data_IF_024346947223
#
_entry.id   IF_024346947223
#
_cell.length_a   1.000
_cell.length_b   1.000
_cell.length_c   1.000
_cell.angle_alpha   90.00
_cell.angle_beta   90.00
_cell.angle_gamma   90.00
#
_symmetry.space_group_name_H-M   'P 1'
#
loop_
_entity.id
_entity.type
_entity.pdbx_description
1 polymer ?
#
# COMPACT_ATOMS: atom_id res chain seq x y z
N UNK A 1 -11.08 31.30 14.18
CA UNK A 1 -11.77 30.06 13.95
C UNK A 1 -13.35 30.16 13.13
N UNK A 2 -13.72 30.49 12.02
CA UNK A 2 -14.68 30.76 11.64
C UNK A 2 -15.82 28.96 11.44
N UNK A 3 -16.39 29.05 11.99
CA UNK A 3 -17.51 27.70 12.09
C UNK A 3 -18.56 27.95 10.54
N UNK A 4 -17.89 26.85 9.55
CA UNK A 4 -18.83 26.98 8.24
C UNK A 4 -19.72 25.94 8.67
N UNK A 5 -20.59 26.17 8.30
CA UNK A 5 -22.07 24.89 8.00
C UNK A 5 -21.75 23.84 7.19
N UNK A 6 -21.44 22.80 6.94
CA UNK A 6 -22.03 21.96 5.73
C UNK A 6 -23.61 22.05 5.44
N UNK A 7 -23.33 22.00 4.23
CA UNK A 7 -24.68 22.13 3.14
C UNK A 7 -25.47 20.31 3.52
N UNK A 8 -26.83 20.42 4.13
CA UNK A 8 -27.21 19.11 3.83
C UNK A 8 -28.27 19.17 2.45
N UNK A 9 -27.82 17.71 2.45
CA UNK A 9 -28.96 17.77 1.20
C UNK A 9 -30.12 17.60 1.02
N UNK A 10 -31.43 17.99 0.34
CA UNK A 10 -32.29 18.20 0.35
C UNK A 10 -33.13 17.35 0.81
N UNK A 11 -32.93 16.17 0.57
CA UNK A 11 -33.86 14.81 1.41
C UNK A 11 -32.85 13.91 1.83
N UNK A 12 -33.33 13.68 3.57
CA UNK A 12 -32.14 13.40 3.65
C UNK A 12 -32.29 11.66 3.70
N UNK A 13 -31.12 10.71 3.56
CA UNK A 13 -31.33 9.38 3.03
C UNK A 13 -31.76 8.19 4.52
N UNK A 14 -31.89 7.37 3.92
CA UNK A 14 -32.26 6.69 4.79
C UNK A 14 -31.31 5.68 5.36
N UNK A 15 -30.95 5.46 6.54
CA UNK A 15 -29.26 5.02 7.02
C UNK A 15 -29.83 4.06 8.37
N UNK A 16 -30.32 3.51 8.02
CA UNK A 16 -31.21 2.32 9.22
C UNK A 16 -32.05 3.37 10.52
N UNK A 17 -32.37 2.47 11.20
CA UNK A 17 -32.80 2.73 13.06
C UNK A 17 -31.67 3.74 13.70
N UNK A 18 -31.13 5.05 13.01
CA UNK A 18 -30.35 6.01 13.66
C UNK A 18 -30.84 7.07 13.89
N UNK A 19 -30.58 7.56 15.33
CA UNK A 19 -30.74 8.60 15.95
C UNK A 19 -30.84 9.64 14.98
N UNK A 20 -31.94 10.92 15.02
CA UNK A 20 -32.06 11.69 14.29
C UNK A 20 -30.71 12.68 13.33
N UNK A 21 -29.73 13.01 14.76
CA UNK A 21 -28.44 13.95 14.51
C UNK A 21 -27.56 13.14 13.74
N UNK A 22 -27.31 11.41 14.19
CA UNK A 22 -26.19 10.89 13.40
C UNK A 22 -26.79 10.85 12.04
N UNK A 23 -28.10 10.51 11.48
CA UNK A 23 -28.30 10.43 10.41
C UNK A 23 -28.22 11.66 9.59
N UNK A 24 -28.35 13.35 10.18
CA UNK A 24 -28.12 14.53 9.74
C UNK A 24 -26.00 14.47 9.33
N UNK A 25 -25.67 14.30 10.21
CA UNK A 25 -24.25 14.51 10.53
C UNK A 25 -24.20 13.34 9.35
N UNK A 26 -24.12 12.17 8.80
CA UNK A 26 -23.87 11.36 7.72
C UNK A 26 -24.32 11.61 6.37
N UNK A 27 -25.45 12.58 6.43
CA UNK A 27 -25.90 13.22 5.42
C UNK A 27 -25.16 14.03 5.20
N UNK A 28 -24.81 15.07 6.09
CA UNK A 28 -23.64 16.29 5.84
C UNK A 28 -22.10 15.66 5.57
N UNK A 29 -22.11 14.23 5.55
CA UNK A 29 -21.01 14.31 4.97
C UNK A 29 -20.76 13.24 3.81
N UNK A 30 -22.39 12.99 2.71
CA UNK A 30 -22.04 12.53 1.57
C UNK A 30 -22.34 10.79 1.98
N UNK A 31 -23.09 10.32 2.78
CA UNK A 31 -23.03 9.09 3.14
C UNK A 31 -24.96 9.08 2.81
N UNK A 32 -24.95 8.20 1.68
CA UNK A 32 -26.06 7.87 0.80
C UNK A 32 -26.86 6.96 1.80
N UNK A 33 -26.53 5.73 1.95
CA UNK A 33 -26.98 4.29 2.10
C UNK A 33 -26.39 3.79 3.68
N UNK A 34 -27.32 2.88 4.16
CA UNK A 34 -26.91 2.38 5.27
C UNK A 34 -25.64 1.48 4.93
N UNK A 35 -25.45 0.94 3.67
CA UNK A 35 -24.43 0.03 3.48
C UNK A 35 -23.14 0.45 3.79
N UNK A 36 -23.33 1.89 3.24
CA UNK A 36 -22.16 3.07 3.71
C UNK A 36 -21.54 2.79 4.66
N UNK A 37 -22.20 2.56 6.10
CA UNK A 37 -21.99 2.81 6.87
C UNK A 37 -21.34 1.77 7.89
N UNK A 38 -21.51 0.27 7.04
CA UNK A 38 -20.92 -1.17 6.78
C UNK A 38 -19.66 -1.20 7.10
N UNK A 39 -18.98 -1.37 8.26
CA UNK A 39 -17.23 -1.29 8.45
C UNK A 39 -16.73 -2.65 8.30
N UNK A 40 -17.55 -3.76 7.84
CA UNK A 40 -16.87 -5.16 8.04
C UNK A 40 -16.30 -5.52 6.97
N UNK A 41 -15.65 -6.45 6.97
CA UNK A 41 -14.74 -6.68 6.15
C UNK A 41 -15.40 -7.17 4.61
N UNK A 42 -16.68 -7.89 4.79
CA UNK A 42 -17.41 -8.04 3.62
C UNK A 42 -17.49 -7.36 2.50
N UNK A 43 -17.97 -5.55 3.16
CA UNK A 43 -17.66 -4.57 2.46
C UNK A 43 -16.47 -3.51 1.91
N UNK A 44 -15.13 -4.54 2.19
CA UNK A 44 -14.04 -3.83 1.07
C UNK A 44 -14.51 -3.93 0.01
N UNK A 45 -13.81 -3.09 -1.28
CA UNK A 45 -13.72 -2.95 -2.30
C UNK A 45 -12.93 -4.68 -2.70
N UNK A 46 -13.47 -5.11 -3.53
CA UNK A 46 -12.47 -6.09 -4.34
C UNK A 46 -11.08 -6.17 -4.31
N UNK A 47 -10.18 -7.13 -4.34
CA UNK A 47 -8.93 -6.59 -4.35
C UNK A 47 -8.59 -6.75 -6.19
N UNK A 48 -9.48 -7.18 -6.95
CA UNK A 48 -9.23 -7.43 -8.09
C UNK A 48 -9.40 -5.85 -8.27
N UNK A 49 -9.69 -4.64 -7.98
CA UNK A 49 -9.79 -3.37 -9.04
C UNK A 49 -8.99 -3.02 -8.50
N UNK A 50 -7.76 -3.21 -7.85
CA UNK A 50 -6.49 -2.61 -7.43
C UNK A 50 -5.78 -2.90 -8.71
N UNK A 51 -5.58 -1.93 -9.35
CA UNK A 51 -4.55 -1.63 -10.16
C UNK A 51 -3.35 -2.84 -10.56
N UNK A 52 -2.84 -3.55 -11.45
CA UNK A 52 -1.54 -4.69 -11.63
C UNK A 52 -1.53 -5.46 -10.48
N UNK A 53 -2.82 -5.77 -9.67
CA UNK A 53 -2.86 -6.52 -9.06
C UNK A 53 -2.55 -8.06 -9.21
N UNK A 54 -2.80 -8.23 -11.00
CA UNK A 54 -2.39 -9.45 -11.59
C UNK A 54 -1.38 -9.51 -11.45
N UNK A 55 -0.70 -8.87 -12.29
CA UNK A 55 1.27 -8.76 -11.88
C UNK A 55 1.85 -8.85 -11.35
N UNK A 56 0.94 -8.59 -9.72
CA UNK A 56 1.84 -8.36 -8.30
C UNK A 56 2.22 -9.80 -7.74
N UNK A 57 0.78 -10.29 -8.42
CA UNK A 57 0.55 -12.00 -7.69
C UNK A 57 1.27 -13.01 -8.37
N UNK A 58 1.42 -12.67 -9.90
CA UNK A 58 1.78 -13.55 -10.83
C UNK A 58 3.72 -13.85 -10.36
N UNK A 59 4.19 -12.22 -9.93
CA UNK A 59 5.59 -11.92 -9.44
C UNK A 59 5.55 -12.85 -8.39
N UNK A 60 4.72 -12.49 -7.24
CA UNK A 60 4.79 -13.70 -5.81
C UNK A 60 4.43 -15.03 -6.14
N UNK A 61 4.16 -15.30 -6.74
CA UNK A 61 3.60 -16.92 -7.22
C UNK A 61 5.36 -17.36 -7.42
N UNK A 62 6.08 -16.67 -8.75
CA UNK A 62 7.34 -16.57 -9.43
C UNK A 62 8.42 -16.71 -8.40
N UNK A 63 8.17 -16.03 -7.32
CA UNK A 63 9.61 -15.52 -6.39
C UNK A 63 9.33 -17.16 -5.26
N UNK A 64 8.37 -17.32 -4.83
CA UNK A 64 7.69 -18.64 -4.01
C UNK A 64 7.98 -19.17 -4.70
N UNK A 65 7.50 -20.19 -5.86
CA UNK A 65 8.19 -21.23 -6.72
C UNK A 65 9.53 -21.46 -7.02
N UNK A 66 10.04 -20.60 -7.10
CA UNK A 66 11.72 -20.01 -7.31
C UNK A 66 12.23 -19.94 -6.28
N UNK A 67 11.95 -20.13 -5.04
CA UNK A 67 12.54 -19.62 -3.50
C UNK A 67 13.53 -18.40 -3.50
N UNK A 68 12.54 -17.67 -4.23
CA UNK A 68 13.89 -16.16 -4.08
C UNK A 68 13.65 -15.30 -2.87
N UNK A 69 14.44 -14.73 -2.24
CA UNK A 69 15.00 -14.16 -1.57
C UNK A 69 14.26 -12.37 -1.78
N UNK A 70 13.09 -12.54 -1.45
CA UNK A 70 12.15 -11.41 -0.96
C UNK A 70 12.68 -10.20 -0.51
N UNK A 71 13.05 -9.25 -0.27
CA UNK A 71 13.22 -8.29 0.86
C UNK A 71 11.80 -7.06 0.59
N UNK A 72 11.50 -6.66 1.56
CA UNK A 72 10.29 -5.69 1.89
C UNK A 72 11.02 -4.69 2.10
N UNK A 73 10.71 -3.22 1.67
CA UNK A 73 11.17 -2.26 2.44
C UNK A 73 9.67 -1.43 2.32
N UNK A 74 9.39 -1.39 3.74
CA UNK A 74 8.21 -0.44 4.50
C UNK A 74 8.77 0.98 5.02
N UNK A 75 7.81 1.67 5.53
CA UNK A 75 7.88 2.71 5.68
C UNK A 75 8.09 2.84 7.51
N UNK A 76 8.38 3.77 8.43
CA UNK A 76 8.97 4.06 9.29
C UNK A 76 7.43 4.51 10.36
N UNK A 77 6.39 4.84 9.97
CA UNK A 77 4.60 5.07 10.84
C UNK A 77 4.02 3.24 11.04
N UNK A 78 3.07 3.82 11.84
CA UNK A 78 2.47 2.57 11.74
C UNK A 78 1.83 1.83 10.92
N UNK A 79 1.47 2.60 9.56
CA UNK A 79 1.08 1.91 8.44
C UNK A 79 1.81 0.84 7.82
N UNK A 80 3.52 1.59 7.75
CA UNK A 80 4.38 0.92 7.25
C UNK A 80 5.18 -0.77 7.46
N UNK A 81 5.19 -0.10 9.14
CA UNK A 81 5.17 -1.22 10.02
C UNK A 81 4.57 -2.30 10.18
N UNK A 82 3.12 -2.18 9.98
CA UNK A 82 2.09 -3.26 10.21
C UNK A 82 2.13 -4.11 8.50
N UNK A 83 2.02 -3.17 7.63
CA UNK A 83 2.21 -3.71 6.39
C UNK A 83 3.23 -4.53 5.67
N UNK A 84 4.39 -4.16 6.86
CA UNK A 84 5.63 -4.70 6.55
C UNK A 84 5.58 -6.34 6.79
N UNK A 85 4.98 -6.50 7.95
CA UNK A 85 4.67 -6.96 9.34
C UNK A 85 3.86 -8.13 8.73
N UNK A 86 2.68 -7.99 8.02
CA UNK A 86 1.79 -8.60 7.22
C UNK A 86 2.59 -9.24 5.86
N UNK A 87 2.77 -8.29 5.00
CA UNK A 87 3.92 -9.15 4.07
C UNK A 87 5.50 -10.39 4.61
N UNK A 88 5.64 -10.05 5.45
CA UNK A 88 6.78 -10.73 6.03
C UNK A 88 5.94 -12.34 6.46
N UNK A 89 4.94 -11.80 7.42
CA UNK A 89 4.21 -13.17 7.85
C UNK A 89 3.34 -13.78 6.79
N UNK A 90 2.39 -13.24 6.01
CA UNK A 90 2.06 -14.11 4.55
C UNK A 90 2.50 -14.62 4.09
N UNK A 91 3.33 -13.98 3.31
CA UNK A 91 4.55 -14.58 2.51
C UNK A 91 5.34 -15.85 2.97
N UNK A 92 5.80 -15.94 4.25
CA UNK A 92 6.03 -17.25 4.87
C UNK A 92 5.28 -18.15 5.34
N UNK A 93 3.63 -17.78 5.36
CA UNK A 93 2.84 -18.78 5.92
C UNK A 93 2.74 -19.22 4.47
N UNK A 94 2.59 -18.42 3.13
CA UNK A 94 2.05 -18.94 1.75
C UNK A 94 3.32 -19.67 1.36
N UNK A 95 4.53 -19.69 1.75
CA UNK A 95 5.73 -20.28 1.78
C UNK A 95 6.90 -20.39 1.14
N UNK A 96 6.92 -18.83 1.30
CA UNK A 96 8.20 -17.85 1.21
C UNK A 96 9.23 -18.80 1.78
N UNK A 97 10.41 -19.30 1.02
CA UNK A 97 11.45 -19.78 1.63
C UNK A 97 12.45 -18.67 2.95
N UNK A 98 12.44 -17.11 1.91
CA UNK A 98 13.32 -16.41 2.47
C UNK A 98 12.94 -14.71 2.34
N UNK A 99 11.85 -14.31 3.34
CA UNK A 99 11.68 -13.17 3.13
C UNK A 99 12.24 -12.40 4.59
N UNK A 100 12.80 -11.11 3.71
CA UNK A 100 13.27 -10.50 5.01
C UNK A 100 12.48 -8.68 4.87
N UNK A 101 13.10 -7.83 5.31
CA UNK A 101 12.56 -6.93 5.53
C UNK A 101 13.81 -6.02 5.89
N UNK A 102 13.04 -4.27 5.30
CA UNK A 102 14.61 -3.01 5.58
C UNK A 102 13.25 -2.37 5.73
N UNK A 103 13.51 -1.24 7.44
CA UNK A 103 12.78 -0.20 7.13
C UNK A 103 13.87 1.07 7.67
N UNK A 104 13.95 1.78 6.08
CA UNK A 104 14.90 2.61 5.84
C UNK A 104 14.83 4.09 7.16
N UNK A 105 16.39 4.61 7.93
CA UNK A 105 16.00 5.76 8.04
C UNK A 105 15.85 7.07 7.77
N UNK A 106 14.85 7.43 7.81
CA UNK A 106 14.61 8.66 6.75
C UNK A 106 15.13 9.81 6.98
N UNK A 107 15.87 10.19 8.59
CA UNK A 107 16.46 11.07 8.20
C UNK A 107 17.61 10.88 8.00
N UNK A 108 18.61 9.83 7.33
CA UNK A 108 19.71 9.50 6.84
C UNK A 108 19.80 9.31 5.26
N UNK A 109 18.49 8.82 4.62
CA UNK A 109 18.34 8.67 3.51
C UNK A 109 17.14 9.08 2.59
N UNK A 110 16.54 9.93 3.26
CA UNK A 110 15.14 10.53 2.47
C UNK A 110 14.04 9.89 2.72
N UNK A 111 13.01 10.04 1.82
CA UNK A 111 11.51 9.59 2.20
C UNK A 111 11.35 8.39 1.04
N UNK A 112 10.41 7.27 1.18
CA UNK A 112 10.57 6.34 0.52
C UNK A 112 11.75 5.14 -0.25
N UNK A 113 11.48 4.70 -1.02
CA UNK A 113 12.50 3.95 -1.62
C UNK A 113 14.09 4.77 -3.07
N UNK A 114 15.04 5.09 -2.03
CA UNK A 114 15.97 5.82 -3.21
C UNK A 114 17.40 5.08 -3.47
N UNK A 115 18.05 5.10 -4.24
CA UNK A 115 19.08 4.64 -4.79
C UNK A 115 20.03 4.62 -3.49
N UNK A 116 20.27 5.04 -2.19
CA UNK A 116 21.14 4.78 -1.51
C UNK A 116 20.42 3.16 -0.63
N UNK A 117 18.89 3.65 -0.43
CA UNK A 117 18.13 2.67 0.42
C UNK A 117 18.33 1.10 -0.53
N UNK A 118 18.48 1.13 -1.61
CA UNK A 118 18.69 0.03 -3.20
C UNK A 118 20.11 -0.32 -2.77
N UNK A 119 21.34 0.38 -2.62
CA UNK A 119 22.68 -0.02 -2.15
C UNK A 119 22.33 -0.87 -0.64
N UNK A 120 21.43 -0.43 0.40
CA UNK A 120 21.57 -1.28 1.28
C UNK A 120 20.93 -2.40 1.51
N UNK A 121 19.69 -2.49 0.66
CA UNK A 121 18.81 -3.70 0.19
C UNK A 121 19.83 -4.70 0.09
N UNK A 122 20.50 -4.26 -1.48
CA UNK A 122 21.08 -5.04 -2.50
C UNK A 122 22.40 -6.03 -1.33
N UNK A 123 22.71 -5.27 -0.33
CA UNK A 123 23.41 -6.27 1.16
C UNK A 123 22.97 -7.45 1.24
N UNK A 124 21.34 -7.64 1.29
CA UNK A 124 20.54 -8.75 1.99
C UNK A 124 20.58 -10.04 0.56
N UNK A 125 21.37 -9.58 -0.55
CA UNK A 125 21.01 -9.91 -2.06
C UNK A 125 19.55 -10.39 -2.25
N UNK A 126 18.86 -9.80 -2.47
CA UNK A 126 17.25 -10.06 -2.84
C UNK A 126 17.30 -10.36 -4.67
N UNK A 127 16.29 -11.62 -4.97
CA UNK A 127 15.90 -11.11 -5.97
C UNK A 127 14.60 -10.54 -6.16
N UNK A 128 13.78 -10.18 -5.34
CA UNK A 128 12.33 -9.63 -5.63
C UNK A 128 12.83 -8.53 -4.24
N UNK A 129 12.81 -7.00 -4.73
CA UNK A 129 11.92 -6.09 -3.80
C UNK A 129 10.82 -5.78 -4.30
N UNK A 130 9.61 -5.52 -2.42
CA UNK A 130 8.58 -5.44 -2.25
C UNK A 130 8.57 -4.00 -1.69
N UNK A 131 7.95 -2.87 -2.09
CA UNK A 131 7.43 -1.55 -1.67
C UNK A 131 6.19 -1.55 -0.69
N UNK A 132 5.95 -1.46 0.51
CA UNK A 132 4.76 -1.07 1.15
C UNK A 132 4.98 0.28 1.62
N UNK A 133 3.41 0.36 1.59
CA UNK A 133 3.14 2.10 2.17
C UNK A 133 4.03 2.90 1.82
N UNK A 134 5.04 2.82 0.18
CA UNK A 134 5.68 3.87 -0.34
C UNK A 134 5.66 3.28 -1.43
N UNK A 135 7.01 3.77 -2.36
CA UNK A 135 7.37 3.23 -3.23
C UNK A 135 6.54 4.44 -4.70
N UNK A 136 5.25 4.90 -4.91
CA UNK A 136 4.72 5.45 -5.84
C UNK A 136 5.32 6.77 -6.55
N UNK A 137 5.94 7.39 -5.70
CA UNK A 137 6.74 8.44 -6.11
C UNK A 137 8.30 8.23 -6.49
N UNK A 138 9.34 7.62 -6.04
CA UNK A 138 10.42 6.31 -6.06
C UNK A 138 11.02 6.23 -7.22
N UNK A 139 10.73 6.94 -8.21
CA UNK A 139 11.35 6.89 -9.61
C UNK A 139 12.52 6.28 -9.66
N UNK A 140 13.79 6.83 -8.89
CA UNK A 140 15.02 7.05 -8.85
C UNK A 140 15.57 6.00 -8.18
N UNK A 141 14.97 5.64 -7.17
CA UNK A 141 14.79 4.57 -6.48
C UNK A 141 14.31 3.51 -7.34
N UNK A 142 13.67 2.89 -7.98
CA UNK A 142 13.15 1.62 -8.47
C UNK A 142 13.66 1.59 -9.76
N UNK A 143 14.29 2.27 -10.66
CA UNK A 143 15.20 2.68 -11.55
C UNK A 143 16.75 1.77 -11.15
N UNK A 144 17.50 2.60 -9.85
CA UNK A 144 18.76 1.97 -9.29
C UNK A 144 18.30 0.44 -9.52
N UNK A 145 17.19 -0.02 -8.45
CA UNK A 145 16.91 -1.60 -8.31
C UNK A 145 16.94 -2.26 -9.36
N UNK A 146 16.10 -2.04 -10.53
CA UNK A 146 16.14 -2.30 -11.88
C UNK A 146 17.37 -2.73 -12.78
N UNK A 147 18.55 -1.67 -12.49
CA UNK A 147 19.82 -1.15 -12.50
C UNK A 147 20.70 -2.18 -12.26
N UNK A 148 20.64 -2.81 -10.98
CA UNK A 148 20.93 -3.69 -10.32
C UNK A 148 20.34 -5.06 -10.46
N UNK A 149 20.04 -4.87 -11.17
CA UNK A 149 19.14 -6.80 -11.83
C UNK A 149 17.76 -7.16 -10.70
N UNK A 150 17.28 -6.36 -9.78
CA UNK A 150 16.37 -6.66 -9.22
C UNK A 150 14.95 -6.28 -9.79
N UNK A 151 13.90 -7.59 -9.87
CA UNK A 151 12.69 -6.96 -9.72
C UNK A 151 12.16 -6.79 -8.70
N UNK A 152 10.88 -5.64 -9.18
CA UNK A 152 10.32 -4.90 -8.26
C UNK A 152 8.70 -4.39 -8.34
N UNK A 153 8.39 -4.78 -7.07
CA UNK A 153 6.88 -4.88 -6.51
C UNK A 153 6.78 -3.62 -6.09
N UNK A 154 6.28 -2.76 -6.11
CA UNK A 154 5.27 -1.87 -5.14
C UNK A 154 4.09 -1.51 -5.13
N UNK A 155 3.85 -1.40 -3.94
CA UNK A 155 2.72 -1.51 -3.14
C UNK A 155 2.22 -0.33 -2.46
N UNK A 156 1.37 0.82 -2.62
CA UNK A 156 1.30 2.36 -2.08
C UNK A 156 -0.17 3.14 -2.35
N UNK A 157 -0.52 3.51 -1.29
CA UNK A 157 -1.76 4.42 -1.29
C UNK A 157 -1.44 5.87 -1.24
N UNK A 158 -0.30 6.17 -1.42
CA UNK A 158 0.17 7.74 -1.42
C UNK A 158 -0.06 8.24 -2.96
N UNK A 159 -0.49 10.07 -2.92
CA UNK A 159 -0.67 10.54 -3.88
C UNK A 159 0.50 10.22 -5.23
N UNK A 160 0.28 9.76 -6.46
CA UNK A 160 1.33 9.87 -7.66
C UNK A 160 1.85 10.85 -7.78
N UNK A 161 3.15 10.59 -7.78
CA UNK A 161 3.86 12.07 -8.67
C UNK A 161 3.70 12.17 -10.03
N UNK A 162 4.40 13.67 -10.46
CA UNK A 162 4.41 13.40 -11.94
C UNK A 162 4.31 12.59 -13.13
N UNK A 163 5.55 11.59 -12.71
CA UNK A 163 5.96 10.61 -13.20
C UNK A 163 5.73 9.08 -12.43
N UNK A 164 5.52 8.23 -13.36
CA UNK A 164 5.40 7.19 -11.70
C UNK A 164 6.34 5.88 -12.32
N UNK A 165 7.00 5.40 -11.19
CA UNK A 165 7.81 4.41 -11.66
C UNK A 165 7.88 3.27 -12.24
N UNK A 166 9.01 2.73 -13.45
CA UNK A 166 8.66 1.51 -13.73
C UNK A 166 8.92 0.54 -13.18
N UNK A 167 8.28 -0.06 -12.33
CA UNK A 167 8.06 -0.94 -11.46
C UNK A 167 7.87 -2.23 -12.63
N UNK A 168 8.28 -3.33 -12.09
CA UNK A 168 7.56 -5.16 -12.14
C UNK A 168 6.27 -5.20 -11.96
N UNK A 169 5.08 -5.00 -11.31
CA UNK A 169 4.27 -4.26 -10.80
C UNK A 169 3.76 -3.44 -9.70
N UNK A 170 2.56 -3.00 -10.07
CA UNK A 170 2.17 -1.15 -9.46
C UNK A 170 0.79 -1.72 -8.60
N UNK A 171 0.39 -1.47 -7.29
CA UNK A 171 -0.99 -1.56 -7.41
C UNK A 171 -1.18 -0.26 -5.83
#
# INVERSE_FOLDING_TARGET
MRIEPRPLPSTLPFLGNLPPLLTRLYAARGVQSEAELDKSLARLLPYQQLKGIEAGVDLLVEAIDQRQRILIVGDFDADGATASTVGVLGLRLLGAAHVDYLVPNRFEYGYGLTPEIVQVALQRQPQLLITVDNGISSVEGVDAAKAAGLKVLVTDHHLPGAQLPQGDARS
#
